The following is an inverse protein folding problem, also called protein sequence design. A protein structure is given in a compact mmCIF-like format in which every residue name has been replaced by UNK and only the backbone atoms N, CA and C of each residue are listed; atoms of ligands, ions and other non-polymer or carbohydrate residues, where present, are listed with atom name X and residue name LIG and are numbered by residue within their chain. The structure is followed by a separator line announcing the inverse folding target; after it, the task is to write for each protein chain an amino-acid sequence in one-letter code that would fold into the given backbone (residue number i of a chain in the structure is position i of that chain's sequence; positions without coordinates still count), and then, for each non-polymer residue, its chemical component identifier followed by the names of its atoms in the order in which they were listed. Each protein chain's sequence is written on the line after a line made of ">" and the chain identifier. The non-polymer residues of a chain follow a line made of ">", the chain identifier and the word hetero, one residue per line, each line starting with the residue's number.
data_IF_490100189566
#
_entry.id   IF_490100189566
#
_cell.length_a   1.000
_cell.length_b   1.000
_cell.length_c   1.000
_cell.angle_alpha   90.00
_cell.angle_beta   90.00
_cell.angle_gamma   90.00
#
_symmetry.space_group_name_H-M   'P 1'
#
loop_
_entity.id
_entity.type
_entity.pdbx_description
1 polymer ?
#
# COMPACT_ATOMS: atom_id res chain seq x y z
N UNK A 1 13.34 -2.85 -29.37
CA UNK A 1 12.76 -4.11 -28.18
C UNK A 1 13.95 -4.69 -27.62
N UNK A 2 14.39 -4.55 -26.16
CA UNK A 2 15.43 -5.10 -25.29
C UNK A 2 15.03 -5.88 -25.14
N UNK A 3 15.68 -7.48 -25.00
CA UNK A 3 15.50 -8.68 -24.37
C UNK A 3 16.46 -8.81 -23.29
N UNK A 4 15.40 -9.34 -22.34
CA UNK A 4 16.56 -9.73 -20.73
C UNK A 4 16.88 -11.46 -20.31
N UNK A 5 17.57 -11.88 -20.17
CA UNK A 5 17.41 -13.18 -19.78
C UNK A 5 16.88 -13.06 -18.33
N UNK A 6 15.97 -14.16 -18.01
CA UNK A 6 15.03 -14.06 -16.65
C UNK A 6 14.98 -15.73 -16.15
N UNK A 7 14.75 -16.25 -14.87
CA UNK A 7 14.84 -17.66 -14.33
C UNK A 7 13.31 -17.66 -14.17
N UNK A 8 12.39 -18.59 -14.68
CA UNK A 8 11.42 -19.22 -14.17
C UNK A 8 11.24 -19.61 -12.82
N UNK A 9 10.35 -19.71 -12.20
CA UNK A 9 10.29 -20.48 -10.72
C UNK A 9 9.86 -21.83 -10.87
N UNK A 10 9.52 -22.20 -12.47
CA UNK A 10 9.21 -23.40 -12.68
C UNK A 10 8.95 -23.72 -14.29
N UNK A 11 8.88 -24.99 -14.79
CA UNK A 11 8.69 -24.97 -16.41
C UNK A 11 7.37 -24.77 -16.98
N UNK A 12 6.33 -24.12 -15.82
CA UNK A 12 5.45 -23.30 -16.36
C UNK A 12 5.62 -22.44 -16.66
N UNK A 13 6.89 -21.86 -16.67
CA UNK A 13 7.28 -20.15 -16.91
C UNK A 13 6.14 -18.89 -16.87
N UNK A 14 5.37 -18.98 -16.41
CA UNK A 14 4.09 -18.14 -15.42
C UNK A 14 4.64 -16.76 -14.50
N UNK A 15 6.09 -17.08 -14.07
CA UNK A 15 6.28 -16.67 -12.92
C UNK A 15 7.75 -16.61 -13.19
N UNK A 16 8.31 -15.14 -12.91
CA UNK A 16 9.54 -14.99 -13.34
C UNK A 16 10.36 -14.52 -11.40
N UNK A 17 11.39 -15.12 -11.51
CA UNK A 17 12.36 -15.26 -9.84
C UNK A 17 13.31 -14.07 -10.15
N UNK A 18 14.12 -14.40 -11.26
CA UNK A 18 15.21 -13.36 -11.62
C UNK A 18 15.25 -12.76 -12.79
N UNK A 19 16.14 -11.41 -13.13
CA UNK A 19 16.04 -10.58 -14.06
C UNK A 19 18.03 -10.45 -14.07
N UNK A 20 18.13 -10.97 -15.51
CA UNK A 20 19.80 -10.53 -15.71
C UNK A 20 19.98 -9.23 -17.01
N UNK A 21 20.15 -8.23 -16.23
CA UNK A 21 19.83 -6.68 -17.21
C UNK A 21 21.09 -7.12 -18.11
N UNK A 22 21.10 -6.84 -19.13
CA UNK A 22 22.43 -6.66 -20.48
C UNK A 22 23.35 -5.85 -19.91
N UNK A 23 24.52 -6.22 -19.43
CA UNK A 23 25.52 -5.55 -19.23
C UNK A 23 26.82 -6.63 -19.63
N UNK A 24 26.44 -7.56 -18.88
CA UNK A 24 27.43 -8.59 -19.30
C UNK A 24 27.50 -9.40 -19.62
N UNK A 25 27.36 -9.58 -21.38
CA UNK A 25 28.06 -11.31 -22.11
C UNK A 25 26.05 -11.80 -22.37
N UNK A 26 25.77 -11.25 -23.77
CA UNK A 26 24.58 -12.28 -24.37
C UNK A 26 24.56 -13.85 -24.16
N UNK A 27 25.36 -14.77 -23.40
CA UNK A 27 25.33 -15.83 -22.81
C UNK A 27 24.30 -16.38 -22.03
N UNK A 28 23.42 -17.57 -21.63
CA UNK A 28 22.61 -17.92 -20.72
C UNK A 28 22.94 -18.20 -19.30
N UNK A 29 22.95 -17.49 -17.84
CA UNK A 29 23.22 -18.40 -17.11
C UNK A 29 23.59 -19.67 -16.58
N UNK A 30 24.74 -19.97 -15.73
CA UNK A 30 24.71 -21.30 -15.68
C UNK A 30 23.20 -22.19 -15.44
N UNK A 31 23.10 -23.21 -15.96
CA UNK A 31 21.66 -23.72 -16.09
C UNK A 31 21.79 -24.67 -14.50
N UNK A 32 22.77 -25.29 -14.24
CA UNK A 32 22.95 -25.70 -12.57
C UNK A 32 22.91 -24.86 -11.35
N UNK A 33 22.86 -23.63 -11.69
CA UNK A 33 22.91 -22.70 -10.87
C UNK A 33 20.89 -21.55 -10.87
N UNK A 34 20.67 -21.83 -12.08
CA UNK A 34 19.32 -21.14 -12.87
C UNK A 34 18.90 -21.63 -13.78
N UNK A 35 18.15 -22.65 -13.03
CA UNK A 35 17.40 -23.90 -13.68
C UNK A 35 16.07 -23.07 -14.51
N UNK A 36 15.79 -23.67 -15.67
CA UNK A 36 14.58 -23.23 -16.36
C UNK A 36 14.67 -21.73 -16.71
N UNK A 37 15.56 -21.37 -17.49
CA UNK A 37 15.68 -19.72 -18.22
C UNK A 37 15.19 -19.64 -19.47
N UNK A 38 15.16 -18.24 -19.34
CA UNK A 38 13.99 -17.69 -20.94
C UNK A 38 14.80 -16.83 -21.09
N UNK A 39 14.02 -16.00 -21.95
CA UNK A 39 14.44 -14.35 -22.61
C UNK A 39 13.25 -14.06 -23.00
N UNK A 40 13.07 -12.48 -22.30
CA UNK A 40 11.66 -11.69 -22.27
C UNK A 40 12.38 -10.78 -23.32
N UNK A 41 11.10 -10.13 -23.70
CA UNK A 41 11.08 -8.46 -24.08
C UNK A 41 11.11 -7.92 -22.52
N UNK A 42 11.95 -6.88 -22.28
CA UNK A 42 11.96 -5.29 -21.27
C UNK A 42 10.33 -5.42 -20.96
N UNK A 43 9.52 -4.84 -21.71
CA UNK A 43 8.36 -4.46 -21.72
C UNK A 43 7.44 -5.77 -21.72
N UNK A 44 7.78 -7.33 -21.77
CA UNK A 44 7.15 -8.49 -20.88
C UNK A 44 6.21 -7.99 -19.53
N UNK A 45 4.83 -8.70 -19.62
CA UNK A 45 4.26 -8.26 -18.26
C UNK A 45 5.08 -9.12 -17.06
N UNK A 46 5.88 -10.40 -17.28
CA UNK A 46 6.27 -11.10 -15.78
C UNK A 46 7.32 -10.02 -16.03
N UNK A 47 8.45 -9.31 -17.15
CA UNK A 47 9.27 -8.97 -16.27
C UNK A 47 8.91 -7.46 -15.15
N UNK A 48 7.63 -6.85 -16.12
CA UNK A 48 7.28 -5.60 -15.30
C UNK A 48 6.90 -6.02 -13.61
N UNK A 49 5.90 -7.31 -13.95
CA UNK A 49 5.84 -7.23 -12.67
C UNK A 49 6.71 -8.22 -11.70
N UNK A 50 8.28 -8.46 -12.10
CA UNK A 50 9.26 -8.94 -11.22
C UNK A 50 9.06 -7.07 -10.92
N UNK A 51 9.71 -6.38 -11.81
CA UNK A 51 10.33 -5.24 -11.57
C UNK A 51 9.55 -4.15 -10.11
N UNK A 52 8.45 -4.55 -10.82
CA UNK A 52 6.93 -3.53 -9.87
C UNK A 52 6.07 -4.85 -9.25
N UNK A 53 6.47 -5.14 -8.31
CA UNK A 53 5.14 -6.69 -8.24
C UNK A 53 3.51 -5.96 -8.25
N UNK A 54 2.83 -6.39 -8.77
CA UNK A 54 1.37 -5.75 -8.66
C UNK A 54 0.66 -5.73 -6.66
N UNK A 55 0.33 -4.93 -6.35
CA UNK A 55 -0.13 -5.01 -5.19
C UNK A 55 -0.84 -5.96 -4.81
N UNK A 56 -0.89 -6.84 -3.64
CA UNK A 56 -1.69 -7.74 -3.22
C UNK A 56 -2.89 -7.62 -2.91
N UNK A 57 -3.90 -7.99 -2.82
CA UNK A 57 -5.03 -8.03 -2.06
C UNK A 57 -5.10 -7.91 -0.22
N UNK A 58 -3.90 -8.45 0.28
CA UNK A 58 -3.13 -8.67 1.60
C UNK A 58 -2.29 -7.33 1.91
N UNK A 59 -1.30 -7.18 1.00
CA UNK A 59 -0.70 -5.70 0.78
C UNK A 59 -1.57 -4.52 1.19
N UNK A 60 -2.55 -4.28 -0.39
CA UNK A 60 -3.73 -3.25 0.07
C UNK A 60 -4.80 -3.36 1.35
N UNK A 61 -4.91 -4.36 1.66
CA UNK A 61 -5.51 -4.64 3.37
C UNK A 61 -4.88 -3.74 4.16
N UNK A 62 -3.46 -4.23 3.94
CA UNK A 62 -2.16 -3.56 4.96
C UNK A 62 -2.14 -2.04 4.90
N UNK A 63 -1.76 -1.66 3.86
CA UNK A 63 -2.10 -0.30 3.31
C UNK A 63 -2.99 0.23 3.79
N UNK A 64 -4.42 0.10 3.58
CA UNK A 64 -5.28 1.03 4.12
C UNK A 64 -5.84 0.70 5.45
N UNK A 65 -5.29 -0.74 6.68
CA UNK A 65 -5.11 -0.72 7.90
C UNK A 65 -4.66 0.28 7.97
N UNK A 66 -2.71 0.76 7.95
CA UNK A 66 -2.05 1.76 8.34
C UNK A 66 -2.44 2.97 8.30
N UNK A 67 -3.10 3.53 7.04
CA UNK A 67 -4.06 5.07 6.77
C UNK A 67 -5.31 5.10 8.13
N UNK A 68 -6.12 4.00 7.88
CA UNK A 68 -7.31 4.29 8.41
C UNK A 68 -6.42 4.57 10.21
N UNK A 69 -5.22 3.67 10.89
CA UNK A 69 -4.92 3.72 11.67
C UNK A 69 -4.29 5.16 12.51
N UNK A 70 -3.99 5.57 10.96
CA UNK A 70 -2.95 6.74 11.06
C UNK A 70 -4.05 8.24 11.53
N UNK A 71 -4.97 8.17 10.23
CA UNK A 71 -6.36 8.80 10.25
C UNK A 71 -7.51 8.97 11.85
N UNK A 72 -7.18 7.79 12.23
CA UNK A 72 -7.31 7.65 13.88
C UNK A 72 -6.62 8.02 15.18
N UNK A 73 -5.54 8.28 14.81
CA UNK A 73 -4.53 8.97 15.71
C UNK A 73 -4.58 10.04 15.82
N UNK A 74 -4.47 10.81 14.75
CA UNK A 74 -4.65 12.47 14.13
C UNK A 74 -6.11 12.84 14.42
N UNK A 75 -7.23 11.98 14.92
CA UNK A 75 -8.80 12.21 15.12
C UNK A 75 -8.78 12.23 16.94
N UNK A 76 -7.81 11.38 17.20
CA UNK A 76 -7.58 11.79 19.14
C UNK A 76 -6.75 12.40 19.45
N UNK A 77 -5.61 12.97 18.54
CA UNK A 77 -4.49 13.32 19.09
C UNK A 77 -5.55 15.15 18.68
N UNK A 78 -6.08 15.62 18.10
CA UNK A 78 -7.56 16.81 18.06
C UNK A 78 -9.08 16.82 19.21
N UNK A 79 -9.46 15.79 19.20
CA UNK A 79 -9.99 15.77 19.99
C UNK A 79 -9.69 15.68 21.62
N UNK A 80 -8.44 15.16 21.94
CA UNK A 80 -7.94 14.99 23.40
C UNK A 80 -8.20 16.42 23.79
N UNK A 81 -7.70 17.71 23.45
CA UNK A 81 -8.17 19.20 24.41
C UNK A 81 -8.91 19.38 24.14
N UNK A 82 -9.78 19.04 23.09
CA UNK A 82 -11.32 19.72 22.81
C UNK A 82 -11.83 19.02 23.80
N UNK A 83 -11.60 17.74 24.07
CA UNK A 83 -12.26 17.29 25.33
C UNK A 83 -12.14 17.62 26.80
N UNK A 84 -10.79 17.70 27.20
CA UNK A 84 -10.00 18.32 28.26
C UNK A 84 -10.71 20.15 28.29
N UNK A 85 -10.45 20.38 27.45
CA UNK A 85 -11.73 22.11 27.43
C UNK A 85 -13.08 22.01 28.57
N UNK A 86 -13.80 20.45 27.39
CA UNK A 86 -15.69 20.16 28.17
C UNK A 86 -15.11 19.46 29.97
N UNK A 87 -14.00 18.78 29.92
CA UNK A 87 -14.11 18.00 30.99
C UNK A 87 -13.68 18.96 31.92
N UNK A 88 -13.36 20.39 31.85
CA UNK A 88 -12.74 21.42 32.47
C UNK A 88 -13.36 22.63 33.19
N UNK A 89 -15.11 22.66 31.67
CA UNK A 89 -16.14 23.63 31.63
C UNK A 89 -15.75 24.97 31.30
N UNK A 90 -14.28 24.38 30.45
CA UNK A 90 -13.83 25.86 29.89
C UNK A 90 -14.24 25.90 28.21
N UNK A 91 -14.75 24.59 27.63
CA UNK A 91 -14.79 24.92 25.86
C UNK A 91 -15.99 25.80 26.14
N UNK A 92 -15.37 26.37 25.10
CA UNK A 92 -16.07 27.93 23.97
C UNK A 92 -17.42 26.64 23.45
N UNK A 93 -18.68 27.23 22.48
CA UNK A 93 -19.54 26.93 21.90
C UNK A 93 -18.56 26.46 20.05
N UNK A 94 -17.27 26.71 20.00
CA UNK A 94 -17.11 26.28 19.05
C UNK A 94 -16.42 24.76 19.03
N UNK A 95 -15.57 24.70 20.62
CA UNK A 95 -14.82 23.83 21.13
C UNK A 95 -15.70 23.11 21.04
N UNK A 96 -17.26 22.87 21.28
CA UNK A 96 -18.17 21.94 21.30
C UNK A 96 -18.31 21.10 19.96
N UNK A 97 -18.62 22.13 18.55
CA UNK A 97 -19.21 22.09 17.61
C UNK A 97 -17.79 21.40 17.01
N UNK A 98 -16.75 21.80 17.01
CA UNK A 98 -15.82 20.93 16.56
C UNK A 98 -15.53 19.43 17.06
N UNK A 99 -14.78 19.57 18.31
CA UNK A 99 -15.37 18.04 18.97
C UNK A 99 -16.37 17.46 18.68
N UNK A 100 -17.63 17.86 18.38
CA UNK A 100 -18.63 16.90 18.07
C UNK A 100 -18.48 16.29 16.33
N UNK A 101 -17.83 16.99 15.06
CA UNK A 101 -17.08 16.68 13.82
C UNK A 101 -16.26 15.94 13.72
N UNK A 102 -15.28 15.91 14.94
CA UNK A 102 -14.04 15.54 15.37
C UNK A 102 -14.42 13.71 15.53
N UNK A 103 -15.55 13.43 16.30
CA UNK A 103 -15.92 12.92 16.85
C UNK A 103 -16.60 11.79 15.52
N UNK A 104 -17.59 12.35 14.74
CA UNK A 104 -18.12 11.97 13.84
C UNK A 104 -17.51 11.61 13.17
N UNK A 105 -15.98 12.42 12.52
CA UNK A 105 -15.11 11.78 11.62
C UNK A 105 -14.10 10.57 11.58
N UNK A 106 -13.52 10.30 13.80
CA UNK A 106 -13.36 8.96 14.08
C UNK A 106 -14.15 7.84 13.87
N UNK A 107 -15.62 8.45 13.99
CA UNK A 107 -16.71 7.28 13.80
C UNK A 107 -16.62 6.66 12.08
N UNK A 108 -17.02 7.54 11.56
CA UNK A 108 -16.71 7.83 9.78
C UNK A 108 -15.54 6.54 9.60
N UNK A 109 -14.34 7.33 9.89
CA UNK A 109 -12.99 6.22 9.51
C UNK A 109 -13.05 5.11 10.08
N UNK A 110 -13.74 4.31 11.15
CA UNK A 110 -13.42 3.75 11.97
C UNK A 110 -14.34 2.40 11.04
N UNK A 111 -15.61 3.04 10.43
CA UNK A 111 -16.46 1.97 10.06
C UNK A 111 -16.20 1.44 8.61
N UNK A 112 -14.93 2.27 8.23
CA UNK A 112 -15.00 2.19 6.13
C UNK A 112 -14.65 0.56 6.21
N UNK A 113 -14.79 -0.03 4.70
CA UNK A 113 -14.37 -1.36 4.80
C UNK A 113 -12.89 -1.25 4.04
N UNK A 114 -12.20 -2.08 4.67
CA UNK A 114 -10.66 -1.62 4.18
C UNK A 114 -10.00 -3.00 3.35
N UNK A 115 -10.91 -3.80 2.84
CA UNK A 115 -10.84 -4.50 1.46
C UNK A 115 -11.31 -3.77 0.41
N UNK A 116 -11.78 -2.88 0.34
CA UNK A 116 -11.45 -1.96 -1.00
C UNK A 116 -10.20 -1.26 -1.64
N UNK A 117 -10.14 -2.30 -2.77
CA UNK A 117 -9.01 -1.27 -3.51
C UNK A 117 -8.76 0.09 -3.30
N UNK A 118 -9.82 1.16 -3.60
CA UNK A 118 -9.87 2.46 -3.76
C UNK A 118 -10.53 2.99 -2.42
N UNK A 119 -10.20 3.07 -1.20
CA UNK A 119 -10.97 3.40 -0.30
C UNK A 119 -11.09 4.76 -0.42
N UNK A 120 -12.39 5.52 -0.12
CA UNK A 120 -12.56 6.72 -0.16
C UNK A 120 -12.65 7.40 1.56
N UNK A 121 -11.45 7.83 1.63
CA UNK A 121 -11.24 8.59 2.93
C UNK A 121 -12.09 9.85 3.14
N UNK A 122 -12.67 10.02 4.84
CA UNK A 122 -13.53 11.21 5.07
C UNK A 122 -12.31 12.05 5.07
N UNK A 123 -13.14 13.30 5.01
CA UNK A 123 -11.93 14.48 5.29
C UNK A 123 -12.33 14.75 6.77
N UNK A 124 -11.01 15.28 7.03
CA UNK A 124 -11.16 15.78 8.37
C UNK A 124 -11.53 17.10 8.67
N UNK A 125 -12.01 17.15 9.51
CA UNK A 125 -12.77 18.42 9.86
C UNK A 125 -11.82 20.26 10.12
N UNK A 126 -11.64 21.18 9.87
CA UNK A 126 -11.23 22.57 9.82
C UNK A 126 -11.56 23.10 11.34
#
# INVERSE_FOLDING_TARGET
>A
MTQTYVQFQDEARDKVVAIFPGTMEDDPQPLDAYPVQGMLDDSDELVLNYLNPPITPEMELANNTATRNSLLSIATLAIDPLQDAVDLDDATDADIALLKKWKQYRVAVNRLDLNLSNVIWPVPPA
#
